data_IF_152973511404
#
_entry.id   IF_152973511404
#
_cell.length_a   1.000
_cell.length_b   1.000
_cell.length_c   1.000
_cell.angle_alpha   90.00
_cell.angle_beta   90.00
_cell.angle_gamma   90.00
#
_symmetry.space_group_name_H-M   'P 1'
#
loop_
_entity.id
_entity.type
_entity.pdbx_description
1 polymer ?
#
# COMPACT_ATOMS: atom_id res chain seq x y z
N UNK A 1 -8.27 28.85 27.68
CA UNK A 1 -8.39 28.00 26.47
C UNK A 1 -8.38 28.12 25.33
N UNK A 2 -7.20 27.57 24.86
CA UNK A 2 -6.96 27.85 23.45
C UNK A 2 -7.27 26.57 22.28
N UNK A 3 -8.34 26.28 22.06
CA UNK A 3 -9.48 25.42 21.21
C UNK A 3 -8.17 25.44 20.09
N UNK A 4 -7.82 23.56 20.19
CA UNK A 4 -7.06 23.16 19.22
C UNK A 4 -8.09 23.21 17.86
N UNK A 5 -7.52 24.06 16.50
CA UNK A 5 -7.96 23.67 15.49
C UNK A 5 -7.39 21.98 14.90
N UNK A 6 -8.31 21.27 14.60
CA UNK A 6 -7.83 19.88 14.66
C UNK A 6 -7.71 20.35 13.09
N UNK A 7 -6.55 20.28 12.97
CA UNK A 7 -6.09 20.48 11.14
C UNK A 7 -6.87 19.09 10.75
N UNK A 8 -7.34 18.87 10.13
CA UNK A 8 -8.67 17.62 9.45
C UNK A 8 -7.45 17.32 8.60
N UNK A 9 -6.81 15.99 8.70
CA UNK A 9 -5.88 15.34 7.89
C UNK A 9 -6.10 15.20 6.28
N UNK A 10 -5.23 15.40 5.77
CA UNK A 10 -5.80 15.29 4.22
C UNK A 10 -6.51 13.52 4.18
N UNK A 11 -7.80 13.58 3.36
CA UNK A 11 -7.94 12.05 3.20
C UNK A 11 -7.00 11.51 2.21
N UNK A 12 -6.82 9.88 2.63
CA UNK A 12 -5.51 8.90 2.27
C UNK A 12 -6.00 8.76 0.74
N UNK A 13 -5.32 8.63 0.39
CA UNK A 13 -5.50 8.18 -1.47
C UNK A 13 -5.25 6.14 -1.11
N UNK A 14 -6.07 5.84 -1.77
CA UNK A 14 -6.68 4.29 -1.90
C UNK A 14 -6.85 4.17 -3.49
N UNK A 15 -5.96 2.74 -3.43
CA UNK A 15 -6.21 2.15 -4.86
C UNK A 15 -6.23 0.61 -4.53
N UNK A 16 -6.98 0.05 -5.47
CA UNK A 16 -7.30 -1.40 -5.46
C UNK A 16 -6.58 -2.13 -6.00
N UNK A 17 -6.13 -3.24 -5.96
CA UNK A 17 -5.38 -3.67 -7.11
C UNK A 17 -6.09 -5.80 -6.80
N UNK A 18 -6.22 -6.29 -8.03
CA UNK A 18 -7.11 -7.46 -9.02
C UNK A 18 -5.96 -7.82 -9.80
N UNK A 19 -5.69 -9.53 -9.57
CA UNK A 19 -5.21 -10.74 -10.43
C UNK A 19 -4.10 -10.83 -9.97
N UNK A 20 -3.11 -11.67 -11.00
CA UNK A 20 -1.72 -12.53 -10.32
C UNK A 20 -0.94 -11.18 -9.22
N UNK A 21 -0.41 -11.68 -8.25
CA UNK A 21 0.00 -11.20 -7.45
C UNK A 21 1.21 -10.82 -7.57
N UNK A 22 2.31 -10.90 -8.60
CA UNK A 22 3.42 -10.04 -9.17
C UNK A 22 2.92 -9.26 -10.20
N UNK A 23 1.89 -9.18 -10.54
CA UNK A 23 1.10 -7.85 -11.04
C UNK A 23 0.94 -7.19 -10.39
N UNK A 24 0.04 -7.41 -9.60
CA UNK A 24 -0.43 -6.34 -8.64
C UNK A 24 0.82 -5.84 -7.88
N UNK A 25 1.43 -6.41 -7.66
CA UNK A 25 3.22 -5.80 -6.71
C UNK A 25 3.89 -4.60 -7.26
N UNK A 26 3.76 -5.26 -8.98
CA UNK A 26 4.68 -4.49 -9.60
C UNK A 26 3.69 -2.71 -10.02
N UNK A 27 2.43 -3.29 -10.38
CA UNK A 27 1.42 -1.87 -10.20
C UNK A 27 1.27 -1.34 -8.99
N UNK A 28 1.59 -1.60 -7.87
CA UNK A 28 1.40 -0.93 -6.63
C UNK A 28 2.84 -0.15 -6.21
N UNK A 29 3.76 -0.57 -6.93
CA UNK A 29 5.16 0.07 -7.19
C UNK A 29 5.23 1.52 -8.08
N UNK A 30 4.67 1.25 -9.17
CA UNK A 30 4.16 2.25 -10.71
C UNK A 30 3.42 3.20 -9.72
N UNK A 31 2.16 2.48 -9.21
CA UNK A 31 1.72 3.47 -8.30
C UNK A 31 2.63 4.41 -6.91
N UNK A 32 3.10 3.70 -6.47
CA UNK A 32 3.51 4.59 -5.28
C UNK A 32 4.36 5.14 -5.90
N UNK A 33 5.20 4.71 -6.36
CA UNK A 33 6.53 6.37 -7.66
C UNK A 33 5.31 7.26 -7.75
N UNK A 34 4.21 7.10 -8.59
CA UNK A 34 3.35 8.28 -8.82
C UNK A 34 2.95 9.09 -7.87
N UNK A 35 2.57 8.41 -6.75
CA UNK A 35 2.01 9.41 -5.60
C UNK A 35 2.70 10.34 -4.86
N UNK A 36 4.00 9.67 -4.90
CA UNK A 36 5.13 10.12 -3.88
C UNK A 36 5.46 11.56 -4.86
N UNK A 37 5.53 11.35 -6.21
CA UNK A 37 5.65 12.77 -6.93
C UNK A 37 4.51 13.53 -6.96
N UNK A 38 3.13 12.75 -6.85
CA UNK A 38 1.86 13.95 -6.46
C UNK A 38 1.65 14.87 -5.32
N UNK A 39 1.90 14.22 -4.19
CA UNK A 39 2.20 14.17 -3.20
C UNK A 39 2.86 15.28 -2.30
N UNK A 40 3.87 15.47 -3.35
CA UNK A 40 5.02 16.60 -2.72
C UNK A 40 6.17 16.56 -1.91
N UNK A 41 6.02 17.53 -0.79
CA UNK A 41 7.19 17.77 0.20
C UNK A 41 5.59 17.76 1.38
N UNK A 42 5.95 16.49 2.18
CA UNK A 42 5.23 16.49 2.71
C UNK A 42 6.09 16.03 4.26
N UNK A 43 5.76 16.76 5.89
CA UNK A 43 6.15 16.46 6.66
C UNK A 43 6.34 14.89 7.19
N UNK A 44 5.34 14.14 6.62
CA UNK A 44 5.05 12.80 6.97
C UNK A 44 4.23 11.74 5.71
N UNK A 45 4.72 10.69 5.65
CA UNK A 45 4.01 9.88 5.06
C UNK A 45 3.68 8.58 5.66
N UNK A 46 2.70 7.73 5.46
CA UNK A 46 2.33 6.52 6.21
C UNK A 46 2.09 5.38 4.68
N UNK A 47 2.17 3.98 4.86
CA UNK A 47 1.65 3.02 3.93
C UNK A 47 1.69 2.33 4.58
N UNK A 48 0.05 1.63 4.07
CA UNK A 48 -0.67 0.61 4.72
C UNK A 48 -0.61 -0.21 3.45
N UNK A 49 -0.76 -1.31 3.36
CA UNK A 49 -1.42 -2.70 2.42
C UNK A 49 -1.99 -3.32 3.07
N UNK A 50 -3.57 -3.39 2.83
CA UNK A 50 -4.73 -3.97 2.92
C UNK A 50 -3.95 -5.52 1.70
N UNK A 51 -4.12 -6.80 2.84
CA UNK A 51 -4.00 -7.73 2.05
C UNK A 51 -5.56 -9.09 2.08
N UNK A 52 -6.41 -9.12 1.21
CA UNK A 52 -7.80 -9.63 1.19
C UNK A 52 -7.26 -11.35 1.65
N UNK A 53 -7.63 -11.63 2.69
CA UNK A 53 -6.93 -13.70 2.64
C UNK A 53 -7.66 -14.30 1.72
N UNK A 54 -9.57 -13.91 1.65
CA UNK A 54 -9.49 -15.05 0.32
C UNK A 54 -9.11 -14.79 -1.16
N UNK A 55 -9.15 -13.38 -1.31
CA UNK A 55 -8.69 -13.19 -2.31
C UNK A 55 -7.32 -13.98 -2.65
N UNK A 56 -6.29 -13.85 -1.63
CA UNK A 56 -5.04 -14.10 -1.64
C UNK A 56 -4.97 -15.98 -1.73
N UNK A 57 -5.62 -16.51 -0.71
CA UNK A 57 -5.99 -18.32 -1.16
C UNK A 57 -6.02 -18.81 -2.43
N UNK A 58 -7.25 -17.55 -2.85
CA UNK A 58 -7.60 -18.49 -4.56
C UNK A 58 -6.44 -18.04 -5.65
N UNK A 59 -5.48 -16.83 -5.25
CA UNK A 59 -4.49 -16.85 -6.01
C UNK A 59 -3.35 -17.76 -5.82
N UNK A 60 -2.83 -18.37 -4.79
CA UNK A 60 -2.29 -19.12 -4.21
C UNK A 60 -2.49 -20.91 -4.74
N UNK A 61 -3.69 -21.29 -4.87
CA UNK A 61 -4.82 -22.15 -5.20
C UNK A 61 -4.92 -21.87 -7.03
N UNK A 62 -4.50 -20.85 -7.46
CA UNK A 62 -4.04 -21.00 -9.10
C UNK A 62 -2.90 -20.42 -9.25
N UNK A 63 -2.04 -21.05 -8.18
CA UNK A 63 -0.31 -21.38 -8.75
C UNK A 63 0.39 -19.91 -8.92
N UNK A 64 -0.31 -19.07 -8.36
CA UNK A 64 0.91 -17.81 -8.01
C UNK A 64 1.59 -17.93 -6.92
N UNK A 65 3.03 -17.74 -6.69
CA UNK A 65 4.10 -17.60 -5.99
C UNK A 65 4.45 -16.34 -5.14
N UNK A 66 3.98 -16.46 -4.25
CA UNK A 66 4.02 -15.05 -2.67
C UNK A 66 5.48 -14.91 -3.25
N UNK A 67 6.33 -15.43 -2.91
CA UNK A 67 7.81 -15.49 -2.76
C UNK A 67 8.37 -15.98 -3.80
N UNK A 68 9.50 -15.66 -4.42
CA UNK A 68 10.11 -14.18 -3.69
C UNK A 68 9.50 -13.28 -4.02
N UNK A 69 8.40 -13.19 -4.79
CA UNK A 69 8.07 -11.79 -5.47
C UNK A 69 7.48 -10.63 -4.11
N UNK A 70 7.13 -10.96 -3.16
CA UNK A 70 6.63 -10.08 -1.92
C UNK A 70 8.59 -9.45 -1.73
N UNK A 71 9.09 -10.56 -1.04
CA UNK A 71 10.27 -9.94 -0.80
C UNK A 71 11.33 -8.66 -1.18
N UNK A 72 11.32 -9.15 -3.19
CA UNK A 72 11.92 -8.15 -3.97
C UNK A 72 11.08 -7.30 -4.25
N UNK A 73 9.64 -6.83 -3.98
CA UNK A 73 8.54 -5.97 -3.60
C UNK A 73 9.12 -4.45 -2.74
N UNK A 74 9.41 -5.34 -1.15
CA UNK A 74 9.89 -4.39 -0.08
C UNK A 74 11.20 -4.15 -0.31
N UNK A 75 12.17 -4.73 -0.74
CA UNK A 75 13.81 -4.11 -1.20
C UNK A 75 13.50 -3.16 -2.26
N UNK A 76 12.50 -3.45 -2.87
CA UNK A 76 12.29 -2.14 -4.09
C UNK A 76 11.87 -0.59 -3.69
N UNK A 77 10.71 -0.81 -2.70
CA UNK A 77 9.90 0.23 -2.39
C UNK A 77 10.85 0.75 -1.36
N UNK A 78 11.61 0.16 -0.36
CA UNK A 78 12.40 0.72 0.70
C UNK A 78 13.54 1.57 -0.27
N UNK A 79 13.99 1.48 -1.13
CA UNK A 79 14.65 2.67 -1.99
C UNK A 79 14.14 3.56 -2.26
N UNK A 80 12.68 3.69 -2.18
CA UNK A 80 12.07 4.91 -2.27
C UNK A 80 12.39 6.35 -0.99
N UNK A 81 12.81 5.83 0.57
CA UNK A 81 13.81 6.59 1.39
C UNK A 81 12.43 6.48 1.78
N UNK A 82 11.62 5.67 2.80
CA UNK A 82 10.05 6.21 3.12
C UNK A 82 10.67 6.42 4.47
N UNK A 83 9.88 6.73 5.44
CA UNK A 83 10.39 6.83 6.67
C UNK A 83 10.03 5.68 7.56
N UNK A 84 9.14 4.77 6.95
CA UNK A 84 8.74 3.76 8.05
C UNK A 84 8.39 2.40 6.71
N UNK A 85 8.65 1.45 6.97
CA UNK A 85 8.76 0.06 6.22
C UNK A 85 6.46 0.67 6.26
N UNK A 86 6.02 -0.51 4.87
CA UNK A 86 4.77 -0.04 4.63
C UNK A 86 4.53 -1.12 6.18
N UNK A 87 3.11 -0.34 6.32
CA UNK A 87 2.40 -1.37 6.92
C UNK A 87 1.52 -2.45 6.37
N UNK A 88 1.42 -4.45 6.85
CA UNK A 88 0.48 -4.99 6.65
C UNK A 88 -0.23 -5.25 7.23
N UNK A 89 -1.80 -5.46 6.63
CA UNK A 89 -2.98 -5.75 7.59
C UNK A 89 -3.46 -6.48 6.67
N UNK A 90 -3.90 -8.00 7.08
CA UNK A 90 -4.75 -8.92 6.67
C UNK A 90 -6.16 -9.00 7.03
N UNK A 91 -7.06 -8.77 5.42
CA UNK A 91 -8.16 -8.92 5.50
C UNK A 91 -9.19 -10.32 5.91
N UNK A 92 -9.87 -10.24 6.38
CA UNK A 92 -11.02 -11.74 6.41
C UNK A 92 -12.07 -11.84 5.84
N UNK A 93 -12.31 -10.26 5.15
CA UNK A 93 -13.57 -10.47 4.44
C UNK A 93 -12.93 -10.75 2.64
N UNK A 94 -14.42 -10.58 1.79
CA UNK A 94 -13.96 -11.13 0.45
C UNK A 94 -14.06 -9.62 0.06
N UNK A 95 -12.93 -8.94 -0.97
CA UNK A 95 -12.74 -8.20 -1.72
C UNK A 95 -11.44 -7.79 -2.77
N UNK A 96 -10.71 -6.87 -2.98
CA UNK A 96 -9.73 -6.88 -4.22
C UNK A 96 -8.83 -7.43 -3.39
N UNK A 97 -7.69 -8.29 -4.17
CA UNK A 97 -6.59 -8.81 -3.24
C UNK A 97 -5.52 -8.21 -2.67
N UNK A 98 -5.38 -6.67 -3.42
CA UNK A 98 -4.38 -5.89 -2.73
C UNK A 98 -5.17 -4.47 -2.80
N UNK A 99 -4.77 -3.44 -1.35
CA UNK A 99 -5.02 -2.34 -1.56
C UNK A 99 -3.88 -1.44 -0.88
N UNK A 100 -3.54 -0.44 -1.34
CA UNK A 100 -2.47 0.53 -1.14
C UNK A 100 -3.39 1.53 -0.76
N UNK A 101 -2.74 2.07 0.25
CA UNK A 101 -3.38 2.91 1.66
C UNK A 101 -2.33 4.10 1.71
N UNK A 102 -2.40 5.36 1.21
CA UNK A 102 -1.21 6.66 1.48
C UNK A 102 -1.49 7.22 2.33
N UNK A 103 -1.41 7.67 3.55
CA UNK A 103 -1.86 8.95 4.15
C UNK A 103 -0.30 9.89 4.35
N UNK A 104 -0.70 11.03 4.51
CA UNK A 104 0.04 11.85 4.70
C UNK A 104 -0.11 13.30 5.11
N UNK A 105 0.44 14.11 6.15
CA UNK A 105 0.39 15.17 6.37
C UNK A 105 1.55 16.35 5.99
N UNK A 106 1.21 17.45 6.13
CA UNK A 106 2.42 18.87 6.45
C UNK A 106 2.55 19.35 7.54
#
# INVERSE_FOLDING_TARGET
>A
MKSAVRETLPAPLVWTFDGPVERCLADIEDTLRRAIVLIGDVSRVALLLDVSLPALQQRVDAGDALQPAWSGFIERIARYGLPASPRVRHLRGAGPLLTLVVAYRN
#
